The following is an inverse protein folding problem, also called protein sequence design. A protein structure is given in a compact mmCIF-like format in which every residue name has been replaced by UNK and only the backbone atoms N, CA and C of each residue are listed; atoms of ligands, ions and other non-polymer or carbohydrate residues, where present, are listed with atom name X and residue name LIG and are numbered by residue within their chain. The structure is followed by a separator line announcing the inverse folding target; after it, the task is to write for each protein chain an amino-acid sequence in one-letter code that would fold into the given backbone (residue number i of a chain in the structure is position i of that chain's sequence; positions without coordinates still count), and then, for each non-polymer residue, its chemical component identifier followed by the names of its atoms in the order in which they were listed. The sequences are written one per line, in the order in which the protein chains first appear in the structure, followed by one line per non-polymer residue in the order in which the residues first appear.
data_IF_120659589822
#
_entry.id   IF_120659589822
#
_cell.length_a   1.000
_cell.length_b   1.000
_cell.length_c   1.000
_cell.angle_alpha   90.00
_cell.angle_beta   90.00
_cell.angle_gamma   90.00
#
_symmetry.space_group_name_H-M   'P 1'
#
loop_
_entity.id
_entity.type
_entity.pdbx_description
1 polymer ?
#
# COMPACT_ATOMS: atom_id res chain seq x y z
N UNK A 1 -5.74 24.50 -29.93
CA UNK A 1 -7.10 24.16 -29.10
C UNK A 1 -7.21 23.63 -27.64
N UNK A 2 -7.54 23.82 -26.47
CA UNK A 2 -7.52 23.13 -25.27
C UNK A 2 -8.09 21.51 -25.50
N UNK A 3 -9.09 21.44 -26.61
CA UNK A 3 -9.70 19.74 -26.66
C UNK A 3 -8.82 19.00 -26.96
N UNK A 4 -8.04 19.37 -27.95
CA UNK A 4 -7.10 18.48 -28.95
C UNK A 4 -5.98 18.23 -28.33
N UNK A 5 -5.56 19.04 -27.27
CA UNK A 5 -4.04 18.70 -25.62
C UNK A 5 -4.64 18.00 -25.14
N UNK A 6 -6.00 17.85 -24.42
CA UNK A 6 -6.37 16.84 -23.45
C UNK A 6 -6.85 15.41 -24.56
N UNK A 7 -6.97 15.38 -25.33
CA UNK A 7 -7.39 14.07 -26.16
C UNK A 7 -5.71 13.86 -26.25
N UNK A 8 -4.73 13.97 -26.68
CA UNK A 8 -3.44 13.68 -27.01
C UNK A 8 -2.25 13.17 -25.75
N UNK A 9 -3.08 13.97 -24.68
CA UNK A 9 -2.57 13.43 -23.19
C UNK A 9 -2.97 12.30 -22.72
N UNK A 10 -4.17 12.34 -23.04
CA UNK A 10 -5.29 11.19 -22.72
C UNK A 10 -4.63 9.65 -23.24
N UNK A 11 -4.46 10.15 -24.62
CA UNK A 11 -4.30 8.65 -25.43
C UNK A 11 -2.85 8.51 -25.53
N UNK A 12 -1.79 8.91 -24.85
CA UNK A 12 -0.40 8.92 -24.65
C UNK A 12 -0.33 8.26 -22.83
N UNK A 13 -1.64 8.53 -22.28
CA UNK A 13 -1.22 8.30 -20.44
C UNK A 13 -1.69 7.04 -20.77
N UNK A 14 -2.91 6.60 -21.72
CA UNK A 14 -3.66 5.35 -21.66
C UNK A 14 -2.85 4.03 -22.83
N UNK A 15 -1.75 4.59 -23.61
CA UNK A 15 -0.51 3.58 -23.93
C UNK A 15 0.44 3.33 -23.00
N UNK A 16 0.87 4.69 -22.17
CA UNK A 16 1.63 3.91 -21.40
C UNK A 16 1.05 3.51 -20.00
N UNK A 17 -0.25 3.16 -19.97
CA UNK A 17 -1.00 2.36 -18.95
C UNK A 17 -0.85 1.35 -19.50
N UNK A 18 -1.47 0.76 -20.75
CA UNK A 18 -1.74 -0.35 -21.40
C UNK A 18 0.42 -1.47 -21.65
N UNK A 19 1.27 -0.25 -21.68
CA UNK A 19 2.29 -0.80 -21.73
C UNK A 19 2.91 -1.32 -20.53
N UNK A 20 1.92 -1.14 -19.62
CA UNK A 20 2.74 -1.04 -18.35
C UNK A 20 2.08 -2.17 -17.84
N UNK A 21 0.43 -2.78 -18.64
CA UNK A 21 -0.36 -3.38 -18.20
C UNK A 21 0.07 -4.89 -18.48
N UNK A 22 0.27 -4.90 -19.93
CA UNK A 22 1.19 -6.06 -20.53
C UNK A 22 2.52 -6.32 -19.69
N UNK A 23 3.32 -5.20 -19.44
CA UNK A 23 4.80 -5.37 -18.79
C UNK A 23 4.42 -6.08 -17.78
N UNK A 24 3.59 -6.09 -16.87
CA UNK A 24 3.07 -7.30 -15.44
C UNK A 24 1.91 -7.90 -15.73
N UNK A 25 1.18 -8.18 -16.75
CA UNK A 25 0.39 -9.10 -16.75
C UNK A 25 1.56 -10.81 -17.06
N UNK A 26 1.92 -10.58 -18.19
CA UNK A 26 2.91 -11.63 -18.72
C UNK A 26 4.46 -12.15 -18.06
N UNK A 27 4.49 -11.63 -17.09
CA UNK A 27 5.94 -12.34 -15.98
C UNK A 27 5.62 -13.42 -15.26
N UNK A 28 5.95 -14.80 -15.66
CA UNK A 28 5.39 -16.16 -14.70
C UNK A 28 5.94 -15.76 -13.77
N UNK A 29 5.32 -16.90 -12.65
CA UNK A 29 5.52 -16.54 -11.06
C UNK A 29 6.44 -17.75 -11.61
N UNK A 30 7.52 -17.57 -10.99
CA UNK A 30 8.68 -18.52 -10.93
C UNK A 30 8.21 -19.80 -9.92
N UNK A 31 8.06 -20.58 -10.77
CA UNK A 31 7.43 -21.85 -9.96
C UNK A 31 8.38 -22.56 -8.90
N UNK A 32 9.45 -22.01 -9.11
CA UNK A 32 10.61 -23.15 -7.96
C UNK A 32 10.84 -23.17 -6.16
N UNK A 33 10.33 -24.28 -5.75
CA UNK A 33 10.73 -24.74 -4.75
C UNK A 33 10.08 -25.05 -3.34
N UNK A 34 9.74 -26.10 -3.26
CA UNK A 34 8.86 -26.73 -2.64
C UNK A 34 10.04 -26.19 -1.34
N UNK A 35 9.12 -25.45 0.13
CA UNK A 35 9.61 -25.45 1.55
C UNK A 35 8.48 -26.30 2.12
N UNK A 36 9.07 -26.58 3.38
CA UNK A 36 8.28 -27.80 4.30
C UNK A 36 7.17 -26.55 5.01
N UNK A 37 6.30 -27.15 5.28
CA UNK A 37 5.49 -26.66 6.00
C UNK A 37 5.11 -25.93 7.04
N UNK A 38 5.78 -24.32 6.82
CA UNK A 38 5.68 -23.26 7.60
C UNK A 38 4.37 -22.50 7.94
N UNK A 39 4.14 -22.41 8.84
CA UNK A 39 2.85 -21.69 8.92
C UNK A 39 3.18 -19.92 8.14
N UNK A 40 1.61 -19.93 7.83
CA UNK A 40 1.47 -19.18 6.54
C UNK A 40 1.97 -17.77 7.44
N UNK A 41 2.36 -16.74 6.65
CA UNK A 41 2.67 -15.25 7.30
C UNK A 41 1.50 -14.24 6.33
N UNK A 42 0.89 -13.58 7.20
CA UNK A 42 -0.03 -12.55 6.88
C UNK A 42 0.78 -11.27 6.36
N UNK A 43 1.16 -10.82 4.87
CA UNK A 43 1.13 -9.04 5.14
C UNK A 43 0.39 -8.49 4.95
N UNK A 44 0.22 -7.35 5.31
CA UNK A 44 -0.72 -6.26 5.30
C UNK A 44 -0.04 -5.07 5.02
N UNK A 45 -0.04 -4.74 3.92
CA UNK A 45 0.54 -3.76 2.73
C UNK A 45 -0.41 -2.63 2.48
N UNK A 46 -0.17 -1.66 2.91
CA UNK A 46 -1.02 -0.29 2.54
C UNK A 46 -0.21 0.99 3.27
N UNK A 47 -1.34 1.48 3.55
CA UNK A 47 -1.17 3.46 4.12
C UNK A 47 -1.00 3.54 5.45
N UNK A 48 -1.84 4.59 5.46
CA UNK A 48 -2.36 4.66 7.18
C UNK A 48 -3.30 4.16 8.02
N UNK A 49 -3.97 3.43 7.28
CA UNK A 49 -5.20 2.85 7.25
C UNK A 49 -4.62 0.92 7.80
N UNK A 50 -3.42 1.00 7.26
CA UNK A 50 -2.97 -0.55 7.64
C UNK A 50 -1.95 -0.06 8.76
N UNK A 51 -0.64 0.67 8.59
CA UNK A 51 -0.54 0.94 9.26
C UNK A 51 -0.92 1.53 11.23
N UNK A 52 -2.25 2.14 10.63
CA UNK A 52 -3.04 2.10 11.98
C UNK A 52 -2.15 3.15 13.40
N UNK A 53 -3.22 3.63 14.08
CA UNK A 53 -3.06 4.74 15.29
C UNK A 53 -2.05 3.50 16.52
N UNK A 54 -1.28 4.16 17.12
CA UNK A 54 -0.66 3.15 17.95
C UNK A 54 -1.50 1.87 18.76
N UNK A 55 -2.56 1.91 19.05
CA UNK A 55 -3.28 1.49 19.96
C UNK A 55 -4.62 0.23 19.09
N UNK A 56 -4.51 0.99 17.76
CA UNK A 56 -5.72 0.02 16.88
C UNK A 56 -5.17 0.16 15.64
N UNK A 57 -5.60 -1.38 15.11
CA UNK A 57 -4.84 -1.53 13.20
C UNK A 57 -5.75 -2.80 13.12
N UNK A 58 -6.24 -2.97 12.20
CA UNK A 58 -7.03 -4.14 11.36
C UNK A 58 -5.97 -5.59 11.46
N UNK A 59 -4.52 -5.18 11.16
CA UNK A 59 -3.56 -6.10 11.40
C UNK A 59 -3.40 -6.58 12.58
N UNK A 60 -3.42 -5.79 13.93
CA UNK A 60 -3.28 -6.22 15.24
C UNK A 60 -4.62 -6.97 15.49
N UNK A 61 -5.62 -6.65 15.07
CA UNK A 61 -6.90 -7.13 15.26
C UNK A 61 -6.57 -8.73 14.42
N UNK A 62 -6.25 -8.94 13.23
CA UNK A 62 -6.04 -10.00 12.91
C UNK A 62 -4.85 -10.94 13.50
N UNK A 63 -4.00 -10.70 14.11
CA UNK A 63 -2.93 -10.99 14.84
C UNK A 63 -3.39 -11.70 15.92
N UNK A 64 -4.68 -11.02 16.20
CA UNK A 64 -5.22 -11.72 17.95
C UNK A 64 -5.95 -12.56 17.81
N UNK A 65 -6.67 -12.73 16.19
CA UNK A 65 -8.01 -13.40 15.60
C UNK A 65 -7.48 -14.39 15.13
N UNK A 66 -6.21 -14.92 14.95
CA UNK A 66 -5.60 -15.91 14.61
C UNK A 66 -4.36 -16.71 14.73
N UNK A 67 -3.71 -17.71 14.58
CA UNK A 67 -2.40 -17.80 14.63
C UNK A 67 -1.07 -17.54 14.23
N UNK A 68 -1.35 -16.65 13.10
CA UNK A 68 -0.75 -16.70 12.08
C UNK A 68 0.50 -15.65 12.58
N UNK A 69 1.54 -15.46 12.17
CA UNK A 69 2.79 -13.80 12.17
C UNK A 69 1.54 -13.08 11.37
N UNK A 70 1.65 -11.88 11.44
CA UNK A 70 1.02 -10.64 11.07
C UNK A 70 1.76 -9.59 10.86
N UNK A 71 2.33 -9.15 9.78
CA UNK A 71 3.67 -8.32 9.28
C UNK A 71 2.99 -7.16 8.66
N UNK A 72 2.92 -5.74 9.30
CA UNK A 72 2.60 -4.41 8.15
C UNK A 72 4.03 -4.08 7.63
N UNK A 73 3.75 -3.38 6.43
CA UNK A 73 4.00 -3.16 5.62
C UNK A 73 3.51 -1.94 4.72
N UNK A 74 4.48 -0.42 4.25
CA UNK A 74 3.98 0.34 3.87
C UNK A 74 4.19 1.32 4.64
N UNK A 75 3.60 2.61 4.18
CA UNK A 75 3.92 3.90 5.26
C UNK A 75 2.64 5.05 5.29
N UNK A 76 2.33 5.66 6.35
CA UNK A 76 1.37 7.01 6.47
C UNK A 76 1.44 7.78 5.35
N UNK A 77 0.84 7.92 4.90
CA UNK A 77 0.11 8.79 3.61
C UNK A 77 0.74 8.66 2.73
N UNK A 78 1.50 7.44 2.32
CA UNK A 78 1.94 7.08 0.96
C UNK A 78 1.20 6.52 -0.24
N UNK A 79 1.13 6.70 -1.18
CA UNK A 79 0.62 6.60 -2.42
C UNK A 79 0.36 5.30 -2.64
N UNK A 80 -0.04 4.44 -3.46
CA UNK A 80 0.17 3.36 -4.27
C UNK A 80 1.65 3.28 -4.91
N UNK A 81 1.99 3.88 -5.07
CA UNK A 81 3.08 4.20 -6.16
C UNK A 81 4.54 4.14 -5.09
N UNK A 82 4.49 4.68 -3.69
CA UNK A 82 5.12 4.84 -2.73
C UNK A 82 5.35 3.40 -2.33
N UNK A 83 4.50 2.74 -2.45
CA UNK A 83 4.17 1.13 -1.88
C UNK A 83 4.81 0.50 -2.54
N UNK A 84 4.34 0.70 -3.64
CA UNK A 84 5.44 -0.65 -4.84
C UNK A 84 6.43 0.22 -4.93
N UNK A 85 7.31 1.24 -4.79
CA UNK A 85 8.84 1.46 -4.50
C UNK A 85 9.67 1.04 -3.70
N UNK A 86 8.78 1.29 -2.48
CA UNK A 86 9.14 0.41 -0.95
C UNK A 86 9.41 -1.69 -1.27
N UNK A 87 8.30 -2.35 -1.78
CA UNK A 87 8.73 -3.02 -2.63
C UNK A 87 9.56 -3.63 -3.09
N UNK A 88 10.25 -2.55 -3.35
CA UNK A 88 11.34 -2.68 -4.51
C UNK A 88 11.02 -3.39 -6.20
N UNK A 89 9.64 -3.34 -6.88
CA UNK A 89 9.44 -3.67 -7.71
C UNK A 89 9.67 -2.49 -8.20
N UNK A 90 9.36 -1.24 -8.42
CA UNK A 90 9.93 0.42 -9.46
C UNK A 90 11.03 0.70 -8.55
N UNK A 91 12.14 0.53 -9.00
CA UNK A 91 13.72 0.96 -9.20
C UNK A 91 13.67 2.50 -9.11
N UNK A 92 14.21 3.05 -7.81
CA UNK A 92 14.46 4.34 -7.93
C UNK A 92 15.77 4.66 -7.85
N UNK A 93 16.74 5.90 -7.98
CA UNK A 93 17.75 5.94 -7.73
C UNK A 93 18.52 6.73 -7.26
N UNK A 94 19.97 7.80 -7.19
CA UNK A 94 20.27 8.70 -6.45
C UNK A 94 21.66 9.06 -7.61
N UNK A 95 22.43 10.53 -7.28
CA UNK A 95 23.76 10.53 -7.72
C UNK A 95 23.77 11.72 -7.29
N UNK A 96 24.93 12.38 -7.24
CA UNK A 96 25.75 13.39 -6.62
C UNK A 96 25.72 13.69 -5.54
N UNK A 97 25.52 12.38 -4.65
CA UNK A 97 25.62 12.81 -2.80
C UNK A 97 27.17 12.49 -2.66
N UNK A 98 27.56 12.79 -1.18
CA UNK A 98 28.94 12.31 -0.16
C UNK A 98 27.70 11.54 0.71
N UNK A 99 28.31 10.10 1.19
CA UNK A 99 27.11 9.62 2.04
C UNK A 99 29.21 9.81 3.34
N UNK A 100 28.45 10.80 4.07
CA UNK A 100 29.88 10.96 5.05
C UNK A 100 30.20 9.21 6.27
N UNK A 101 31.43 9.80 6.68
CA UNK A 101 31.68 8.38 7.59
C UNK A 101 30.76 8.19 9.01
N UNK A 102 29.95 9.19 9.13
CA UNK A 102 29.29 9.09 10.57
C UNK A 102 27.99 8.69 9.80
N UNK A 103 27.11 8.60 11.40
CA UNK A 103 25.30 8.84 11.12
C UNK A 103 25.03 10.12 11.01
N UNK A 104 25.39 11.27 9.79
CA UNK A 104 25.21 12.03 9.44
C UNK A 104 23.87 12.37 8.22
N UNK A 105 22.77 13.07 8.30
CA UNK A 105 22.00 13.16 7.52
C UNK A 105 22.34 13.45 5.97
N UNK A 106 22.44 12.92 5.20
CA UNK A 106 22.72 13.63 3.50
C UNK A 106 21.20 13.91 2.61
N UNK A 107 21.52 15.22 2.22
CA UNK A 107 20.17 15.76 1.19
C UNK A 107 20.17 14.91 -0.09
N UNK A 108 19.68 14.43 -0.29
CA UNK A 108 19.68 13.51 -1.78
C UNK A 108 17.89 13.46 -2.53
N UNK A 109 18.01 13.80 -4.33
CA UNK A 109 16.96 13.95 -4.75
C UNK A 109 17.11 12.17 -5.57
N UNK A 110 15.63 12.14 -5.53
CA UNK A 110 15.58 10.50 -6.52
C UNK A 110 15.29 10.79 -7.68
N UNK A 111 15.71 9.58 -8.03
CA UNK A 111 15.33 9.56 -9.93
C UNK A 111 14.94 8.58 -10.14
N UNK A 112 14.35 8.43 -11.37
CA UNK A 112 14.09 7.09 -12.06
C UNK A 112 15.17 6.75 -12.93
N UNK A 113 15.11 5.52 -13.65
CA UNK A 113 16.73 5.14 -14.87
C UNK A 113 17.02 5.99 -15.34
N UNK A 114 15.93 7.17 -16.33
CA UNK A 114 16.47 7.87 -17.06
C UNK A 114 16.65 9.46 -16.85
N UNK A 115 17.01 9.47 -15.45
CA UNK A 115 18.01 10.30 -14.53
C UNK A 115 16.61 11.93 -14.36
N UNK A 116 15.13 11.38 -14.33
CA UNK A 116 14.26 12.14 -14.47
C UNK A 116 14.22 12.71 -12.71
N UNK A 117 13.76 13.21 -12.19
CA UNK A 117 13.41 13.63 -10.84
C UNK A 117 11.89 13.12 -10.67
N UNK A 118 12.09 12.50 -9.42
CA UNK A 118 10.73 11.62 -9.00
C UNK A 118 10.45 12.15 -7.50
N UNK A 119 8.64 12.53 -7.74
CA UNK A 119 8.50 13.21 -6.53
C UNK A 119 7.30 12.19 -5.86
N UNK A 120 8.45 11.38 -5.48
CA UNK A 120 7.74 10.44 -4.86
C UNK A 120 8.35 10.20 -3.31
N UNK A 121 8.09 9.32 -2.25
CA UNK A 121 8.39 8.45 -0.99
C UNK A 121 8.19 9.99 0.21
N UNK A 122 7.10 10.49 -0.26
CA UNK A 122 6.56 11.91 0.87
C UNK A 122 5.46 11.50 1.83
N UNK A 123 5.35 10.44 2.01
CA UNK A 123 4.56 10.11 2.77
C UNK A 123 5.30 10.12 4.51
N UNK A 124 5.11 10.27 5.43
CA UNK A 124 5.13 10.13 6.78
C UNK A 124 5.24 9.11 7.48
N UNK A 125 6.67 8.93 7.73
CA UNK A 125 6.76 7.88 8.49
C UNK A 125 6.34 5.95 8.44
N UNK A 126 7.01 5.50 7.72
CA UNK A 126 6.79 3.70 7.70
C UNK A 126 7.75 3.02 7.87
N UNK A 127 7.66 1.90 8.42
CA UNK A 127 8.27 0.40 8.70
C UNK A 127 9.31 0.43 8.04
N UNK A 128 9.34 0.79 6.90
CA UNK A 128 10.26 0.49 5.89
C UNK A 128 10.73 1.60 5.32
N UNK A 129 11.75 2.54 6.00
CA UNK A 129 12.75 3.33 6.09
C UNK A 129 14.11 2.71 5.51
N UNK A 130 14.34 1.94 5.87
CA UNK A 130 15.25 1.24 5.51
C UNK A 130 16.00 0.56 4.34
N UNK A 131 17.11 1.40 3.66
CA UNK A 131 17.33 1.19 2.06
C UNK A 131 18.71 0.74 2.37
N UNK A 132 19.65 0.38 0.62
CA UNK A 132 20.89 0.39 0.20
C UNK A 132 21.36 1.32 -0.46
N UNK A 133 22.50 2.13 0.01
CA UNK A 133 22.55 3.18 -1.52
C UNK A 133 24.07 2.52 -1.22
N UNK A 134 24.97 2.09 -2.54
CA UNK A 134 26.07 1.74 -3.04
C UNK A 134 26.58 0.91 -2.05
N UNK A 135 26.01 -0.19 -1.22
CA UNK A 135 26.68 -1.52 -0.57
C UNK A 135 26.34 -0.58 1.11
N UNK A 136 26.00 0.69 1.31
CA UNK A 136 25.42 1.17 2.95
C UNK A 136 23.94 1.14 2.99
N UNK A 137 24.05 0.35 4.16
CA UNK A 137 22.47 0.68 4.47
C UNK A 137 22.33 1.54 5.40
N UNK A 138 21.05 2.05 5.66
CA UNK A 138 20.69 3.37 6.03
C UNK A 138 18.97 3.78 5.95
N UNK A 139 18.78 4.74 6.52
CA UNK A 139 17.10 5.50 7.07
C UNK A 139 17.24 6.10 5.88
N UNK A 140 15.90 6.20 4.73
CA UNK A 140 15.60 7.28 3.85
C UNK A 140 14.35 7.75 4.69
N UNK A 141 14.43 9.45 4.54
CA UNK A 141 13.16 10.00 5.09
C UNK A 141 13.31 10.70 3.70
N UNK A 142 11.55 11.16 3.88
CA UNK A 142 11.32 12.68 3.63
C UNK A 142 10.98 13.84 4.99
N UNK A 143 11.98 15.25 4.50
CA UNK A 143 12.05 16.45 5.40
C UNK A 143 10.27 17.16 4.57
N UNK A 144 9.31 17.14 5.52
CA UNK A 144 8.63 18.06 4.41
C UNK A 144 8.35 19.66 4.14
N UNK A 145 9.22 20.07 5.84
CA UNK A 145 9.28 21.57 5.81
C UNK A 145 10.41 21.96 4.60
N UNK A 146 11.58 20.91 4.60
CA UNK A 146 12.46 20.98 3.33
C UNK A 146 12.48 20.89 2.49
N UNK A 147 10.98 19.83 2.11
CA UNK A 147 11.10 19.44 0.30
C UNK A 147 11.80 18.73 0.09
N UNK A 148 12.92 18.07 1.00
CA UNK A 148 14.03 16.82 0.46
C UNK A 148 13.85 15.75 0.82
N UNK A 149 14.73 14.93 0.78
CA UNK A 149 14.96 13.75 1.05
C UNK A 149 16.36 13.44 1.70
N UNK A 150 16.12 12.32 2.88
CA UNK A 150 17.58 12.46 3.36
C UNK A 150 18.09 11.01 3.59
N UNK A 151 18.66 10.79 3.69
CA UNK A 151 19.85 9.81 3.85
C UNK A 151 20.86 9.48 5.02
N UNK A 152 20.44 8.27 5.76
CA UNK A 152 21.30 8.37 6.87
C UNK A 152 21.49 6.89 7.01
N UNK A 153 22.90 7.06 6.66
CA UNK A 153 23.55 5.58 7.58
C UNK A 153 23.31 5.06 8.52
N UNK A 154 23.35 3.84 8.61
CA UNK A 154 22.98 3.22 9.82
C UNK A 154 24.27 2.72 10.81
N UNK A 155 25.50 3.04 10.53
CA UNK A 155 26.72 2.54 11.06
C UNK A 155 27.55 3.37 10.61
N UNK A 156 28.42 4.06 11.36
CA UNK A 156 29.77 4.75 10.93
C UNK A 156 30.74 3.95 10.25
N UNK A 157 31.37 4.12 9.41
CA UNK A 157 31.96 3.49 8.10
C UNK A 157 32.79 4.44 7.03
N UNK A 158 33.16 3.74 6.21
CA UNK A 158 34.42 4.99 5.27
C UNK A 158 33.47 5.99 4.50
N UNK A 159 33.55 7.25 4.37
CA UNK A 159 32.89 8.07 3.44
C UNK A 159 32.46 7.09 1.74
N UNK A 160 31.74 7.55 1.26
CA UNK A 160 31.50 7.25 -0.14
C UNK A 160 30.66 8.42 -1.13
N UNK A 161 31.52 8.53 -1.87
CA UNK A 161 31.52 9.74 -3.11
C UNK A 161 30.31 8.62 -3.76
N UNK A 162 29.12 9.18 -4.28
CA UNK A 162 28.28 8.87 -5.35
C UNK A 162 28.32 10.28 -6.72
N UNK A 163 29.00 9.55 -7.92
CA UNK A 163 28.64 10.78 -9.23
C UNK A 163 28.47 9.72 -10.11
N UNK A 164 27.31 8.77 -9.96
CA UNK A 164 27.06 7.95 -10.98
C UNK A 164 25.85 7.88 -10.28
N UNK A 165 24.67 7.72 -11.44
CA UNK A 165 23.36 6.89 -10.90
C UNK A 165 23.26 5.82 -10.56
N UNK A 166 22.93 5.87 -8.78
CA UNK A 166 23.01 4.72 -8.05
C UNK A 166 21.76 4.25 -7.93
N UNK A 167 21.59 3.04 -7.82
CA UNK A 167 20.18 2.09 -7.12
C UNK A 167 19.69 2.65 -5.97
N UNK A 168 18.75 3.07 -5.11
CA UNK A 168 18.16 3.66 -3.69
C UNK A 168 17.44 1.59 -3.85
N UNK A 169 18.36 0.80 -2.86
CA UNK A 169 17.57 -0.54 -2.70
C UNK A 169 16.23 -0.56 -1.34
N UNK A 170 15.88 -0.59 -1.57
CA UNK A 170 14.71 -0.98 -0.06
C UNK A 170 14.90 -2.28 -0.21
N UNK A 171 15.05 -2.46 1.42
CA UNK A 171 15.08 -3.73 2.15
C UNK A 171 13.47 -4.23 2.09
N UNK A 172 13.48 -5.62 1.76
CA UNK A 172 11.86 -5.99 1.71
C UNK A 172 12.16 -7.41 2.22
N UNK A 173 11.22 -8.07 2.85
CA UNK A 173 11.12 -9.53 3.55
C UNK A 173 11.14 -10.47 2.43
N UNK A 174 11.70 -11.77 2.53
CA UNK A 174 11.19 -12.76 1.46
C UNK A 174 9.47 -13.28 1.76
N UNK A 175 9.35 -13.10 0.45
CA UNK A 175 7.55 -13.94 0.45
C UNK A 175 7.81 -14.90 -0.05
N UNK A 176 6.78 -15.76 1.01
CA UNK A 176 6.94 -17.28 0.53
C UNK A 176 5.91 -18.03 -0.39
N UNK A 177 5.53 -18.76 -1.10
CA UNK A 177 3.98 -18.95 -1.81
C UNK A 177 2.91 -19.55 -1.11
N UNK A 178 2.76 -19.48 0.13
CA UNK A 178 1.75 -19.90 1.34
C UNK A 178 1.46 -18.95 2.20
N UNK A 179 1.99 -17.62 1.87
CA UNK A 179 1.79 -16.40 2.49
C UNK A 179 1.02 -15.41 1.46
N UNK A 180 0.21 -14.91 2.79
CA UNK A 180 -1.23 -14.17 2.44
C UNK A 180 -0.90 -12.60 2.51
N UNK A 181 -1.26 -12.33 1.52
CA UNK A 181 -0.55 -9.87 1.29
C UNK A 181 -2.55 -9.99 1.48
N UNK A 182 -2.26 -9.00 2.75
CA UNK A 182 -3.69 -8.04 2.44
C UNK A 182 -3.32 -6.94 1.59
N UNK A 183 -3.54 -5.99 0.84
CA UNK A 183 -3.61 -5.17 -0.10
C UNK A 183 -4.60 -3.98 -0.06
N UNK A 184 -4.28 -2.94 1.21
CA UNK A 184 -5.32 -2.25 1.43
C UNK A 184 -4.63 -0.57 0.74
N UNK A 185 -4.40 -0.01 -0.25
CA UNK A 185 -3.90 1.16 -0.70
C UNK A 185 -4.77 1.47 -1.78
N UNK A 186 -4.13 3.20 -2.14
CA UNK A 186 -5.28 3.77 -2.95
C UNK A 186 -6.09 5.45 -2.32
N UNK A 187 -6.16 5.15 -0.75
CA UNK A 187 -6.53 6.29 0.07
C UNK A 187 -5.82 7.72 -0.65
N UNK A 188 -4.94 7.54 -0.87
CA UNK A 188 -3.92 8.78 -0.70
C UNK A 188 -3.55 9.24 -2.39
N UNK A 189 -3.90 8.21 -3.28
CA UNK A 189 -3.75 8.39 -5.15
C UNK A 189 -4.52 9.51 -5.06
N UNK A 190 -4.33 10.05 -6.77
CA UNK A 190 -5.09 10.97 -7.32
C UNK A 190 -6.30 10.87 -7.33
N UNK A 191 -7.48 11.79 -7.02
CA UNK A 191 -8.89 11.57 -7.26
C UNK A 191 -9.29 11.72 -8.77
N UNK A 192 -8.01 10.96 -9.63
CA UNK A 192 -8.83 11.67 -11.03
C UNK A 192 -9.09 10.09 -11.73
N UNK A 193 -9.87 9.72 -12.51
CA UNK A 193 -9.68 8.88 -13.45
C UNK A 193 -7.96 8.16 -13.48
N UNK A 194 -7.09 8.87 -14.31
CA UNK A 194 -5.73 9.02 -14.34
C UNK A 194 -4.85 8.30 -13.16
N UNK A 195 -5.82 8.66 -11.95
CA UNK A 195 -5.00 8.49 -10.65
C UNK A 195 -5.48 6.58 -10.09
N UNK A 196 -6.97 6.40 -10.52
CA UNK A 196 -7.50 4.69 -10.80
C UNK A 196 -6.82 4.25 -11.89
N UNK A 197 -6.24 4.33 -12.73
CA UNK A 197 -5.51 3.93 -13.13
C UNK A 197 -3.96 3.38 -13.31
N UNK A 198 -3.52 4.14 -12.40
CA UNK A 198 -1.79 4.75 -11.64
C UNK A 198 -2.15 3.48 -10.02
N UNK A 199 -3.16 3.60 -9.52
CA UNK A 199 -3.51 2.65 -8.28
C UNK A 199 -3.41 1.31 -8.98
N UNK A 200 -4.14 0.87 -9.60
CA UNK A 200 -4.68 -1.02 -10.36
C UNK A 200 -3.17 -0.93 -10.58
N UNK A 201 -2.28 -0.39 -11.60
CA UNK A 201 -0.92 -0.32 -12.14
C UNK A 201 0.04 -0.80 -10.71
N UNK A 202 0.01 -0.01 -9.80
CA UNK A 202 0.84 0.01 -8.90
C UNK A 202 0.57 -1.44 -8.04
N UNK A 203 -1.17 -1.71 -7.46
CA UNK A 203 -1.43 -2.61 -7.32
C UNK A 203 -0.37 -4.22 -7.94
N UNK A 204 -0.57 -4.38 -8.94
CA UNK A 204 0.00 -5.35 -9.82
C UNK A 204 1.24 -5.25 -9.94
N UNK A 205 1.59 -4.60 -9.23
CA UNK A 205 3.44 -4.48 -9.33
C UNK A 205 3.71 -4.99 -7.81
N UNK A 206 2.89 -4.49 -7.22
CA UNK A 206 2.80 -5.30 -5.89
C UNK A 206 2.70 -6.50 -5.51
N UNK A 207 1.74 -7.08 -6.19
CA UNK A 207 1.03 -8.60 -6.42
C UNK A 207 2.11 -9.15 -6.74
N UNK A 208 2.60 -8.80 -7.90
CA UNK A 208 3.75 -9.40 -8.95
C UNK A 208 5.14 -9.45 -8.33
N UNK A 209 5.04 -9.03 -7.09
CA UNK A 209 6.59 -9.16 -6.22
C UNK A 209 5.85 -9.79 -5.03
N UNK A 210 5.02 -10.46 -4.69
CA UNK A 210 4.74 -10.73 -3.61
C UNK A 210 5.22 -12.79 -3.93
N UNK A 211 5.51 -13.23 -5.02
CA UNK A 211 5.89 -14.71 -5.26
C UNK A 211 4.66 -15.70 -4.70
N UNK A 212 3.44 -15.11 -4.10
CA UNK A 212 2.52 -15.52 -3.38
C UNK A 212 1.04 -15.37 -4.41
N UNK A 213 0.13 -16.55 -4.74
CA UNK A 213 -1.09 -16.04 -5.70
C UNK A 213 -2.35 -15.41 -4.16
N UNK A 214 -2.14 -15.80 -3.08
CA UNK A 214 -2.72 -15.85 -2.17
C UNK A 214 -2.84 -13.83 -1.71
N UNK A 215 -3.69 -13.33 -2.51
CA UNK A 215 -3.83 -11.88 -1.88
C UNK A 215 -5.13 -11.54 -1.67
N UNK A 216 -5.89 -10.46 -1.30
CA UNK A 216 -7.04 -9.80 -0.94
C UNK A 216 -6.72 -8.22 -1.02
N UNK A 217 -7.58 -7.91 -1.63
CA UNK A 217 -7.38 -5.86 -1.92
C UNK A 217 -8.88 -5.44 -1.49
N UNK A 218 -8.26 -4.52 -0.63
CA UNK A 218 -9.95 -3.81 0.30
C UNK A 218 -10.25 -3.10 -0.76
N UNK A 219 -11.23 -2.61 -0.28
CA UNK A 219 -12.06 -1.63 -1.14
C UNK A 219 -11.77 -0.45 -0.42
N UNK A 220 -11.54 0.37 -1.05
CA UNK A 220 -11.53 2.25 -0.26
C UNK A 220 -12.81 2.12 1.10
N UNK A 221 -12.16 2.96 1.92
CA UNK A 221 -13.50 3.23 2.33
C UNK A 221 -13.52 4.92 2.98
N UNK A 222 -12.45 5.98 1.91
CA UNK A 222 -12.54 7.28 2.58
C UNK A 222 -13.47 7.77 2.82
N UNK A 223 -14.27 8.76 3.64
CA UNK A 223 -15.69 9.59 3.29
C UNK A 223 -15.35 10.61 2.69
N UNK A 224 -14.29 11.60 2.35
CA UNK A 224 -13.56 12.78 1.80
C UNK A 224 -13.84 12.76 0.67
N UNK A 225 -13.38 11.37 -0.12
CA UNK A 225 -13.45 11.41 -1.64
C UNK A 225 -13.98 10.88 -2.37
N UNK A 226 -15.50 10.97 -2.14
CA UNK A 226 -16.74 10.36 -2.86
C UNK A 226 -17.13 12.02 -4.02
N UNK A 227 -17.16 11.35 -5.49
CA UNK A 227 -17.36 10.05 -5.84
C UNK A 227 -16.44 9.20 -6.30
N UNK A 228 -15.43 9.66 -6.44
CA UNK A 228 -14.33 8.94 -7.05
C UNK A 228 -13.97 7.85 -6.40
N UNK A 229 -14.19 7.41 -4.77
CA UNK A 229 -13.92 6.06 -4.02
C UNK A 229 -14.81 4.96 -4.79
N UNK A 230 -16.05 5.31 -5.27
CA UNK A 230 -17.07 4.84 -5.53
C UNK A 230 -16.13 3.71 -6.94
N UNK A 231 -16.25 4.99 -8.23
CA UNK A 231 -15.82 4.33 -9.33
C UNK A 231 -14.32 3.36 -9.06
N UNK A 232 -13.73 4.34 -8.05
CA UNK A 232 -12.66 3.38 -8.11
C UNK A 232 -12.34 1.92 -7.83
N UNK A 233 -13.48 1.56 -6.35
CA UNK A 233 -13.86 1.10 -5.70
C UNK A 233 -14.86 -0.39 -6.86
N UNK A 234 -15.38 -0.14 -8.31
CA UNK A 234 -16.15 -0.48 -9.14
C UNK A 234 -15.25 -0.89 -9.98
N UNK A 235 -13.55 -0.61 -10.22
CA UNK A 235 -12.57 -0.67 -11.09
C UNK A 235 -11.94 -1.46 -10.49
N UNK A 236 -11.79 -1.57 -9.29
CA UNK A 236 -10.52 -2.52 -8.56
C UNK A 236 -11.68 -3.78 -8.35
N UNK A 237 -12.79 -3.95 -8.51
CA UNK A 237 -13.55 -4.93 -8.37
C UNK A 237 -13.68 -6.26 -9.63
N UNK A 238 -13.74 -4.95 -10.62
CA UNK A 238 -13.49 -5.83 -12.18
C UNK A 238 -11.96 -6.67 -12.09
N UNK A 239 -10.89 -5.73 -11.76
CA UNK A 239 -9.59 -5.99 -11.71
C UNK A 239 -9.51 -6.92 -10.95
N UNK A 240 -9.75 -7.36 -9.60
CA UNK A 240 -9.41 -7.94 -8.67
C UNK A 240 -10.21 -9.25 -9.01
N UNK A 241 -11.66 -9.35 -9.49
CA UNK A 241 -12.64 -9.91 -8.84
C UNK A 241 -12.71 -10.70 -7.47
N UNK A 242 -12.02 -12.41 -7.62
CA UNK A 242 -12.51 -12.83 -6.23
C UNK A 242 -11.53 -12.40 -4.82
N UNK A 243 -10.56 -11.76 -5.52
CA UNK A 243 -9.70 -11.48 -4.65
C UNK A 243 -9.84 -9.78 -3.94
N UNK A 244 -11.07 -9.17 -4.64
CA UNK A 244 -11.44 -8.20 -4.08
C UNK A 244 -12.22 -8.33 -2.87
N UNK A 245 -12.31 -7.48 -1.59
CA UNK A 245 -13.27 -7.83 -0.10
C UNK A 245 -14.14 -6.26 -0.50
N UNK A 246 -15.11 -6.14 -0.35
CA UNK A 246 -15.86 -4.53 -0.81
C UNK A 246 -15.90 -4.88 0.78
N UNK A 247 -15.59 -4.18 1.64
CA UNK A 247 -15.18 -3.65 2.82
C UNK A 247 -16.17 -2.77 3.04
N UNK A 248 -16.35 -1.78 1.95
CA UNK A 248 -17.46 -0.41 2.25
C UNK A 248 -18.69 -0.51 1.92
N UNK A 249 -19.12 -1.45 1.08
CA UNK A 249 -20.57 -2.13 0.88
C UNK A 249 -20.90 -2.72 2.35
N UNK A 250 -19.78 -3.52 2.90
CA UNK A 250 -20.41 -4.13 4.09
C UNK A 250 -20.39 -3.07 5.08
N UNK A 251 -20.01 -1.92 5.10
CA UNK A 251 -19.90 -1.27 5.98
C UNK A 251 -21.08 -0.43 6.37
N UNK A 252 -21.60 -0.32 5.40
CA UNK A 252 -23.00 0.54 4.53
C UNK A 252 -23.54 -0.28 4.82
N UNK A 253 -23.94 -1.85 5.02
CA UNK A 253 -24.90 -2.96 4.73
C UNK A 253 -24.93 -3.41 6.21
N UNK A 254 -24.59 -4.65 6.21
CA UNK A 254 -24.56 -5.45 7.68
C UNK A 254 -23.34 -4.91 8.75
N UNK A 255 -22.85 -4.62 8.19
CA UNK A 255 -21.47 -3.82 9.33
C UNK A 255 -21.84 -3.08 10.73
N UNK A 256 -23.27 -1.67 10.57
CA UNK A 256 -23.85 -1.32 11.09
C UNK A 256 -24.21 -2.48 12.20
N UNK A 257 -25.38 -3.39 12.10
CA UNK A 257 -25.83 -4.45 12.93
C UNK A 257 -24.24 -5.24 13.24
N UNK A 258 -23.31 -5.94 12.86
CA UNK A 258 -22.71 -6.47 12.92
C UNK A 258 -21.71 -5.59 14.51
N UNK A 259 -21.32 -4.64 14.06
CA UNK A 259 -20.78 -3.83 15.40
C UNK A 259 -21.86 -3.58 16.44
N UNK A 260 -23.37 -3.75 16.40
CA UNK A 260 -24.06 -3.41 17.52
C UNK A 260 -24.50 -1.84 17.68
N UNK A 261 -23.87 -0.94 16.69
CA UNK A 261 -24.07 0.22 16.71
C UNK A 261 -25.49 0.95 16.67
N UNK A 262 -25.34 2.13 17.58
CA UNK A 262 -26.94 2.51 17.57
C UNK A 262 -26.61 3.82 17.11
N UNK A 263 -26.91 4.16 15.66
CA UNK A 263 -27.12 5.25 14.86
C UNK A 263 -27.27 6.48 15.58
N UNK A 264 -26.19 7.35 15.31
CA UNK A 264 -26.18 8.87 15.79
C UNK A 264 -26.99 9.43 14.97
N UNK A 265 -27.63 11.13 14.90
CA UNK A 265 -28.01 11.75 14.57
C UNK A 265 -26.99 12.01 13.05
N UNK A 266 -25.64 12.11 13.45
CA UNK A 266 -24.40 11.94 12.01
C UNK A 266 -24.30 11.33 11.64
N UNK A 267 -24.57 9.94 11.68
CA UNK A 267 -24.00 8.61 11.13
C UNK A 267 -25.69 8.11 10.16
N UNK A 268 -27.12 8.95 10.41
CA UNK A 268 -27.84 9.37 9.69
C UNK A 268 -27.68 9.92 8.15
N UNK A 269 -27.24 11.26 8.85
CA UNK A 269 -26.91 11.91 7.48
C UNK A 269 -25.75 11.41 6.50
N UNK A 270 -24.43 10.71 7.62
CA UNK A 270 -23.63 9.98 6.82
C UNK A 270 -24.04 8.67 5.33
N UNK A 271 -25.39 8.10 6.08
CA UNK A 271 -25.61 7.19 4.96
C UNK A 271 -26.47 7.68 4.09
N UNK A 272 -27.26 8.96 4.56
CA UNK A 272 -27.96 9.60 3.27
C UNK A 272 -27.05 10.28 2.29
N UNK A 273 -26.09 10.53 2.50
CA UNK A 273 -25.31 10.61 1.40
C UNK A 273 -24.34 9.55 0.97
N UNK A 274 -24.27 8.64 1.19
CA UNK A 274 -23.61 7.30 0.58
C UNK A 274 -22.15 7.48 1.40
N UNK A 275 -22.33 7.81 2.67
CA UNK A 275 -21.18 7.69 3.61
C UNK A 275 -20.95 6.87 4.26
N UNK A 276 -19.77 6.23 4.64
CA UNK A 276 -19.54 5.17 5.96
C UNK A 276 -20.24 6.27 7.14
N UNK A 277 -20.66 5.24 7.77
CA UNK A 277 -20.90 5.94 9.30
C UNK A 277 -19.73 6.38 10.02
N UNK A 278 -19.60 7.59 10.87
CA UNK A 278 -18.89 8.61 11.35
C UNK A 278 -18.42 7.75 12.73
N UNK A 279 -19.04 7.36 13.20
CA UNK A 279 -18.85 5.81 14.36
C UNK A 279 -18.10 4.61 14.16
N UNK A 280 -17.41 4.72 12.93
CA UNK A 280 -16.54 3.96 12.36
C UNK A 280 -15.21 4.58 12.69
N UNK A 281 -15.26 6.09 12.03
CA UNK A 281 -14.01 6.62 12.50
C UNK A 281 -13.42 7.51 13.54
N UNK A 282 -12.24 7.12 12.97
CA UNK A 282 -11.82 8.14 14.35
C UNK A 282 -12.11 9.94 13.50
N UNK A 283 -11.32 11.06 14.93
CA UNK A 283 -11.83 12.36 14.15
C UNK A 283 -11.35 12.48 13.16
N UNK A 284 -10.01 12.42 12.46
CA UNK A 284 -9.74 12.77 10.98
C UNK A 284 -10.87 12.39 9.92
N UNK A 285 -11.80 11.60 10.29
CA UNK A 285 -12.71 11.37 9.36
C UNK A 285 -12.54 10.10 8.27
N UNK A 286 -11.36 9.59 8.17
CA UNK A 286 -10.57 9.11 7.13
C UNK A 286 -10.21 7.78 7.99
N UNK A 287 -9.27 7.59 8.94
CA UNK A 287 -8.65 6.05 9.74
C UNK A 287 -10.07 5.49 10.47
N UNK A 288 -10.19 4.22 10.82
CA UNK A 288 -10.87 3.61 10.98
C UNK A 288 -10.52 3.66 12.67
N UNK A 289 -11.91 3.35 13.64
CA UNK A 289 -11.49 3.30 14.55
C UNK A 289 -11.63 1.73 15.69
N UNK A 290 -11.47 1.08 16.51
CA UNK A 290 -10.93 0.13 16.72
C UNK A 290 -12.24 -1.25 16.10
N UNK A 291 -13.78 -0.39 16.15
CA UNK A 291 -14.99 -1.23 15.41
C UNK A 291 -14.81 -1.34 14.03
N UNK A 292 -14.25 -0.44 13.41
CA UNK A 292 -13.99 -0.63 11.94
C UNK A 292 -12.49 -1.73 11.89
N UNK A 293 -11.67 -1.67 12.67
CA UNK A 293 -10.13 -2.66 12.31
C UNK A 293 -10.51 -4.15 13.05
N UNK A 294 -11.51 -4.09 13.47
CA UNK A 294 -12.16 -5.12 14.47
C UNK A 294 -13.08 -5.97 12.99
N UNK A 295 -13.71 -5.18 12.82
CA UNK A 295 -14.83 -5.65 11.33
C UNK A 295 -14.10 -6.13 10.28
N UNK A 296 -12.84 -5.06 9.72
CA UNK A 296 -12.24 -5.53 8.81
C UNK A 296 -11.60 -6.85 8.79
N UNK A 297 -10.82 -6.94 10.58
CA UNK A 297 -9.84 -8.06 10.23
C UNK A 297 -10.83 -9.61 10.06
N UNK A 298 -12.26 -9.01 10.93
CA UNK A 298 -13.39 -10.20 10.99
C UNK A 298 -13.37 -11.06 9.30
N UNK A 299 -14.07 -9.71 7.74
CA UNK A 299 -14.02 -9.43 6.98
C UNK A 299 -12.90 -10.27 6.46
N UNK A 300 -11.59 -10.16 6.30
CA UNK A 300 -10.49 -10.59 5.89
C UNK A 300 -10.31 -11.91 6.57
N UNK A 301 -10.47 -12.17 7.80
CA UNK A 301 -9.93 -13.70 7.91
C UNK A 301 -11.71 -14.56 7.54
N UNK A 302 -12.77 -14.35 7.10
CA UNK A 302 -13.83 -15.25 6.52
C UNK A 302 -13.19 -14.79 5.03
N UNK A 303 -12.81 -14.29 4.26
CA UNK A 303 -12.21 -14.10 3.00
C UNK A 303 -11.33 -14.83 2.48
N UNK A 304 -9.96 -14.80 3.25
CA UNK A 304 -9.55 -16.25 3.54
C UNK A 304 -9.97 -17.44 3.64
N UNK A 305 -11.05 -18.03 4.42
CA UNK A 305 -10.99 -18.84 4.47
C UNK A 305 -12.01 -19.00 3.11
N UNK A 306 -12.84 -18.67 2.23
CA UNK A 306 -13.51 -18.43 1.46
C UNK A 306 -12.64 -18.88 0.20
N UNK A 307 -11.83 -18.22 0.08
CA UNK A 307 -10.79 -18.35 -0.51
C UNK A 307 -9.78 -19.76 -0.80
N UNK A 308 -9.80 -20.41 0.59
CA UNK A 308 -9.16 -21.44 1.05
C UNK A 308 -7.38 -20.98 1.18
N UNK A 309 -7.48 -19.76 1.71
CA UNK A 309 -5.92 -19.55 2.31
C UNK A 309 -5.49 -20.21 3.41
N UNK A 310 -6.38 -20.00 4.10
CA UNK A 310 -6.40 -20.68 5.43
C UNK A 310 -7.65 -21.82 5.52
N UNK A 311 -7.04 -22.69 6.82
CA UNK A 311 -8.59 -23.46 7.63
C UNK A 311 -9.02 -22.99 8.12
N UNK A 312 -10.62 -23.16 8.91
CA UNK A 312 -11.29 -22.46 9.90
C UNK A 312 -10.18 -23.10 11.71
N UNK A 313 -9.48 -23.90 11.38
CA UNK A 313 -8.84 -24.34 12.60
C UNK A 313 -7.72 -23.40 12.89
N UNK A 314 -7.22 -22.46 11.97
CA UNK A 314 -6.18 -21.84 12.50
C UNK A 314 -6.63 -20.17 12.74
N UNK A 315 -7.66 -20.03 13.37
CA UNK A 315 -8.42 -19.14 13.96
C UNK A 315 -8.42 -19.91 15.74
N UNK A 316 -8.25 -18.72 15.91
CA UNK A 316 -8.42 -18.82 17.85
C UNK A 316 -9.95 -18.26 18.23
#
# INVERSE_FOLDING_TARGET
TLIGYNTLTIRKESQKYQELQQKYQNQPLDETTHSNANTPTIYCIGDSLTIGAKSSSYPTALSSATNFSVNKFGGAQDQTQDIAIRMGKIKIYTNNITIPETATPVNLKIYDKDNNVLNVLKGKGSNFTTVEIAGISGKLKYNATKKTHTFTRDQNGVEKVITKLTQIKSEIPTFEKNNVAIIFTGTYDPQTQNGIFKTITYQRAIINQLKTKNYIVVSLTSKRRLPIVDDMNKVLKEEHKEHFLDFRYYLLNDGIKDAKITLTAQDKKDLQKGYIPSSFLQVDMLNGNAKFNQLLAEQITKKMIDLKYIDKNDIK
#
